data_IF_706853473684
#
_entry.id   IF_706853473684
#
_cell.length_a   1.000
_cell.length_b   1.000
_cell.length_c   1.000
_cell.angle_alpha   90.00
_cell.angle_beta   90.00
_cell.angle_gamma   90.00
#
_symmetry.space_group_name_H-M   'P 1'
#
loop_
_entity.id
_entity.type
_entity.pdbx_description
1 polymer ?
#
# COMPACT_ATOMS: atom_id res chain seq x y z
N UNK A 1 18.18 -47.21 13.53
CA UNK A 1 16.48 -47.12 12.77
C UNK A 1 16.61 -45.92 13.20
N UNK A 2 17.34 -44.54 13.53
CA UNK A 2 16.98 -43.25 13.44
C UNK A 2 17.12 -42.44 12.41
N UNK A 3 17.85 -42.80 11.47
CA UNK A 3 18.33 -41.72 10.38
C UNK A 3 17.29 -41.65 8.91
N UNK A 4 16.68 -42.77 8.66
CA UNK A 4 15.52 -42.55 7.58
C UNK A 4 14.12 -41.37 8.23
N UNK A 5 13.73 -41.42 9.24
CA UNK A 5 13.17 -40.59 9.81
C UNK A 5 13.34 -39.22 10.01
N UNK A 6 14.61 -39.25 10.40
CA UNK A 6 14.67 -37.50 10.40
C UNK A 6 14.75 -37.40 9.01
N UNK A 7 15.35 -37.85 7.92
CA UNK A 7 15.26 -36.94 6.97
C UNK A 7 14.08 -37.00 5.96
N UNK A 8 13.05 -37.83 6.29
CA UNK A 8 11.50 -37.89 6.00
C UNK A 8 10.90 -36.36 6.79
N UNK A 9 11.36 -35.98 8.08
CA UNK A 9 10.73 -35.16 8.74
C UNK A 9 11.36 -33.83 8.57
N UNK A 10 12.50 -34.09 7.89
CA UNK A 10 12.88 -32.68 7.66
C UNK A 10 12.68 -32.00 5.97
N UNK A 11 12.19 -33.33 5.27
CA UNK A 11 11.62 -33.28 3.87
C UNK A 11 10.12 -32.46 4.21
N UNK A 12 9.44 -33.16 4.92
CA UNK A 12 8.15 -32.71 5.25
C UNK A 12 8.43 -31.22 5.93
N UNK A 13 9.60 -31.02 6.56
CA UNK A 13 9.28 -29.40 7.18
C UNK A 13 10.09 -28.55 6.07
N UNK A 14 10.74 -28.69 4.91
CA UNK A 14 10.77 -28.30 3.91
C UNK A 14 9.99 -27.58 3.29
N UNK A 15 9.08 -28.87 2.83
CA UNK A 15 7.78 -28.99 2.21
C UNK A 15 6.83 -27.76 2.86
N UNK A 16 6.53 -27.84 4.17
CA UNK A 16 5.75 -26.97 4.67
C UNK A 16 6.43 -25.64 4.73
N UNK A 17 7.44 -25.36 4.94
CA UNK A 17 7.98 -23.83 5.62
C UNK A 17 8.20 -23.31 3.44
N UNK A 18 8.41 -24.39 2.91
CA UNK A 18 8.53 -23.77 0.84
C UNK A 18 7.08 -23.07 0.71
N UNK A 19 6.48 -24.17 1.41
CA UNK A 19 4.67 -24.16 0.77
C UNK A 19 4.38 -22.91 1.51
N UNK A 20 4.64 -22.23 2.91
CA UNK A 20 4.60 -21.26 2.99
C UNK A 20 5.27 -20.37 2.94
N UNK A 21 6.31 -20.36 2.67
CA UNK A 21 6.94 -18.63 1.23
C UNK A 21 7.00 -19.12 0.49
N UNK A 22 6.15 -19.98 -0.28
CA UNK A 22 5.44 -19.74 -1.82
C UNK A 22 4.32 -19.44 -2.06
N UNK A 23 3.52 -18.98 -0.67
CA UNK A 23 2.14 -18.98 -0.64
C UNK A 23 2.13 -17.17 -0.29
N UNK A 24 2.98 -16.84 0.61
CA UNK A 24 3.26 -15.72 0.99
C UNK A 24 3.84 -14.86 -0.66
N UNK A 25 4.87 -15.14 -1.03
CA UNK A 25 4.96 -14.40 -2.48
C UNK A 25 3.90 -14.24 -3.16
N UNK A 26 3.29 -15.08 -3.15
CA UNK A 26 1.98 -15.12 -4.06
C UNK A 26 0.60 -14.02 -3.78
N UNK A 27 0.70 -13.99 -2.50
CA UNK A 27 -0.21 -13.37 -1.93
C UNK A 27 0.37 -11.97 -1.67
N UNK A 28 1.40 -11.75 -1.74
CA UNK A 28 1.54 -10.21 -1.98
C UNK A 28 1.99 -9.35 -3.52
N UNK A 29 1.69 -10.50 -4.34
CA UNK A 29 1.12 -10.12 -5.56
C UNK A 29 -0.33 -10.23 -5.89
N UNK A 30 -1.24 -10.55 -5.11
CA UNK A 30 -2.54 -10.44 -5.18
C UNK A 30 -3.05 -9.33 -5.00
N UNK A 31 -3.85 -8.91 -6.21
CA UNK A 31 -5.20 -8.13 -6.10
C UNK A 31 -6.09 -8.07 -5.54
N UNK A 32 -7.16 -7.00 -5.07
CA UNK A 32 -8.02 -6.83 -4.73
C UNK A 32 -9.18 -7.70 -5.10
N UNK A 33 -10.05 -8.53 -4.33
CA UNK A 33 -10.88 -9.26 -4.73
C UNK A 33 -9.68 -11.00 -5.22
N UNK A 34 -8.98 -10.98 -5.15
CA UNK A 34 -7.89 -12.74 -5.24
C UNK A 34 -8.39 -13.05 -4.07
N UNK A 35 -7.89 -14.70 -4.07
CA UNK A 35 -8.21 -15.26 -3.30
C UNK A 35 -6.89 -15.13 -1.83
N UNK A 36 -5.40 -14.71 -2.46
CA UNK A 36 -5.06 -14.67 -1.64
C UNK A 36 -4.93 -13.41 -0.60
N UNK A 37 -5.62 -12.42 -1.04
CA UNK A 37 -5.81 -11.17 -1.10
C UNK A 37 -5.88 -10.91 0.36
N UNK A 38 -6.78 -11.53 1.40
CA UNK A 38 -6.85 -11.47 2.66
C UNK A 38 -5.76 -11.82 3.81
N UNK A 39 -4.84 -12.36 2.76
CA UNK A 39 -3.43 -12.78 3.46
C UNK A 39 -2.49 -12.24 3.66
N UNK A 40 -2.61 -10.81 2.30
CA UNK A 40 -1.99 -9.83 2.03
C UNK A 40 -2.47 -8.97 3.35
N UNK A 41 -3.16 -8.35 3.10
CA UNK A 41 -3.78 -7.53 4.36
C UNK A 41 -3.70 -7.76 5.58
N UNK A 42 -3.64 -9.15 5.90
CA UNK A 42 -3.35 -9.62 7.46
C UNK A 42 -1.29 -9.40 7.68
N UNK A 43 -1.07 -9.63 6.82
CA UNK A 43 0.57 -9.33 7.08
C UNK A 43 0.78 -8.02 7.33
N UNK A 44 0.05 -7.14 6.03
CA UNK A 44 0.07 -5.42 6.86
C UNK A 44 -0.62 -4.91 7.88
N UNK A 45 -1.93 -5.68 8.27
CA UNK A 45 -1.77 -5.62 9.67
C UNK A 45 -0.18 -5.67 11.03
N UNK A 46 -0.39 -6.78 10.78
CA UNK A 46 0.68 -7.18 11.87
C UNK A 46 1.68 -6.40 11.73
N UNK A 47 1.96 -5.48 10.37
CA UNK A 47 3.38 -4.66 9.91
C UNK A 47 2.89 -3.34 11.21
N UNK A 48 1.51 -3.36 10.91
CA UNK A 48 1.20 -1.87 12.01
C UNK A 48 1.42 -1.92 13.23
N UNK A 49 1.07 -3.28 13.93
CA UNK A 49 0.98 -4.28 14.99
C UNK A 49 1.66 -4.10 16.04
N UNK A 50 2.99 -3.75 15.43
CA UNK A 50 4.44 -3.62 15.96
C UNK A 50 4.42 -3.09 17.24
N UNK A 51 4.56 -3.04 18.35
CA UNK A 51 4.53 -2.20 19.69
C UNK A 51 5.51 -1.05 19.57
N UNK A 52 6.50 -1.36 18.86
CA UNK A 52 8.09 -0.71 18.73
C UNK A 52 7.78 0.46 17.71
N UNK A 53 6.70 0.52 16.99
CA UNK A 53 6.90 1.63 16.05
C UNK A 53 7.11 3.02 16.07
N UNK A 54 8.18 3.91 15.88
CA UNK A 54 8.03 5.46 16.19
C UNK A 54 6.59 5.92 15.38
N UNK A 55 6.41 7.10 15.27
CA UNK A 55 5.18 8.21 14.55
C UNK A 55 6.04 8.33 13.13
N UNK A 56 7.02 8.27 12.85
CA UNK A 56 7.78 8.54 11.59
C UNK A 56 7.73 7.38 10.95
N UNK A 57 8.39 6.11 11.77
CA UNK A 57 7.81 4.15 11.13
C UNK A 57 6.40 4.12 10.76
N UNK A 58 5.83 4.58 11.43
CA UNK A 58 4.22 4.08 10.98
C UNK A 58 4.09 4.52 9.98
N UNK A 59 4.23 6.27 9.70
CA UNK A 59 4.14 6.64 8.09
C UNK A 59 4.99 6.31 7.17
N UNK A 60 6.15 5.91 7.38
CA UNK A 60 6.66 5.65 6.29
C UNK A 60 6.36 4.25 5.66
N UNK A 61 5.50 3.36 6.68
CA UNK A 61 4.97 1.98 6.66
C UNK A 61 3.33 2.15 5.83
N UNK A 62 2.95 3.51 5.95
CA UNK A 62 1.33 3.78 5.60
C UNK A 62 1.76 4.45 3.48
N UNK A 63 3.07 4.92 3.52
CA UNK A 63 3.63 5.79 2.35
C UNK A 63 3.65 4.01 1.42
N UNK A 64 4.16 3.05 2.20
CA UNK A 64 4.50 2.13 1.43
C UNK A 64 3.20 1.14 1.12
N UNK A 65 2.04 1.29 1.86
CA UNK A 65 0.58 1.11 1.38
C UNK A 65 -0.56 1.62 0.65
N UNK A 66 0.06 3.13 0.57
CA UNK A 66 -0.40 3.80 -0.38
C UNK A 66 0.12 3.71 -1.28
N UNK A 67 1.62 3.39 -1.82
CA UNK A 67 2.53 2.91 -2.95
C UNK A 67 1.71 1.60 -3.82
N UNK A 68 1.34 0.48 -2.70
CA UNK A 68 0.51 -0.42 -3.39
C UNK A 68 -0.54 -0.51 -3.78
N UNK A 69 -1.31 0.51 -3.31
CA UNK A 69 -2.44 0.82 -3.62
C UNK A 69 -2.45 1.47 -4.75
N UNK A 70 -1.84 2.52 -5.25
CA UNK A 70 -1.78 3.17 -6.55
C UNK A 70 -1.03 1.48 -8.04
N UNK A 71 -0.08 1.12 -7.46
CA UNK A 71 -0.04 -0.32 -8.05
C UNK A 71 -1.01 -1.16 -8.78
N UNK A 72 -1.85 -1.48 -7.54
CA UNK A 72 -2.73 -2.18 -7.67
C UNK A 72 -3.99 -1.74 -8.55
N UNK A 73 -3.95 -0.53 -7.84
CA UNK A 73 -5.88 0.44 -8.91
C UNK A 73 -4.72 0.36 -10.77
N UNK A 74 -3.59 0.19 -10.96
CA UNK A 74 -3.04 0.88 -12.23
C UNK A 74 -2.77 -1.17 -12.27
N UNK A 75 -2.72 -1.60 -11.94
CA UNK A 75 -3.05 -3.21 -12.53
C UNK A 75 -4.09 -3.80 -12.79
N UNK A 76 -5.53 -3.32 -12.06
CA UNK A 76 -6.97 -3.50 -12.23
C UNK A 76 -7.39 -2.87 -13.40
N UNK A 77 -6.64 -1.72 -13.73
CA UNK A 77 -7.05 -1.09 -14.83
C UNK A 77 -6.76 -1.97 -16.31
N UNK A 78 -5.32 -1.97 -16.00
CA UNK A 78 -4.43 -2.89 -17.11
C UNK A 78 -5.20 -4.51 -17.22
N UNK A 79 -5.66 -4.45 -16.22
CA UNK A 79 -6.63 -6.31 -17.06
C UNK A 79 -8.12 -5.77 -17.04
N UNK A 80 -8.79 -4.73 -17.45
CA UNK A 80 -9.26 -3.85 -17.99
C UNK A 80 -10.90 -3.96 -16.48
N UNK A 81 -10.28 -4.12 -15.61
CA UNK A 81 -11.88 -4.32 -14.12
C UNK A 81 -12.45 -2.88 -14.03
N UNK A 82 -13.57 -3.07 -14.00
CA UNK A 82 -14.64 -1.70 -13.57
C UNK A 82 -13.91 -0.88 -12.80
N UNK A 83 -14.53 0.07 -13.03
CA UNK A 83 -14.44 1.82 -11.84
C UNK A 83 -14.82 0.95 -10.56
N UNK A 84 -15.85 0.29 -10.35
CA UNK A 84 -16.15 -0.23 -9.42
C UNK A 84 -15.32 -0.70 -8.21
N UNK A 85 -14.42 -1.33 -8.94
CA UNK A 85 -13.27 -2.39 -8.35
C UNK A 85 -12.36 -1.87 -8.22
N UNK A 86 -11.74 -0.39 -8.67
CA UNK A 86 -10.73 0.36 -8.67
C UNK A 86 -11.20 1.47 -7.66
N UNK A 87 -12.19 1.96 -7.94
CA UNK A 87 -12.38 3.07 -6.87
C UNK A 87 -12.38 2.72 -4.90
N UNK A 88 -12.84 1.92 -4.29
CA UNK A 88 -12.10 1.55 -3.16
C UNK A 88 -10.94 1.26 -2.94
N UNK A 89 -9.91 0.67 -4.11
CA UNK A 89 -8.63 0.73 -3.82
C UNK A 89 -7.82 1.95 -4.10
N UNK A 90 -7.99 3.22 -4.49
CA UNK A 90 -7.94 4.47 -4.03
C UNK A 90 -8.67 5.29 -3.12
N UNK A 91 -9.59 4.70 -2.61
CA UNK A 91 -10.09 5.36 -1.24
C UNK A 91 -9.02 4.89 -0.49
N UNK A 92 -8.92 3.49 -0.51
CA UNK A 92 -7.67 3.20 0.50
C UNK A 92 -6.40 3.68 0.29
N UNK A 93 -5.74 3.96 -0.51
CA UNK A 93 -4.98 4.96 -1.18
C UNK A 93 -4.43 5.90 -0.47
N UNK A 94 -5.89 6.64 -0.08
CA UNK A 94 -5.89 8.11 0.24
C UNK A 94 -5.57 8.08 2.21
N UNK A 95 -6.72 6.98 2.35
CA UNK A 95 -6.61 7.07 3.38
C UNK A 95 -5.14 7.00 4.28
N UNK A 96 -4.50 5.88 3.72
CA UNK A 96 -3.08 5.38 3.45
C UNK A 96 -2.13 6.60 4.09
N UNK A 97 -2.50 7.28 2.61
CA UNK A 97 -1.68 9.17 2.38
C UNK A 97 -2.00 9.68 3.67
N UNK A 98 -3.09 10.02 4.19
CA UNK A 98 -3.56 10.74 5.09
C UNK A 98 -3.46 10.49 6.39
N UNK A 99 -2.54 9.20 6.66
CA UNK A 99 -2.38 9.03 7.52
C UNK A 99 -0.53 9.18 7.78
N UNK A 100 0.06 9.10 6.78
CA UNK A 100 1.56 9.44 6.26
C UNK A 100 1.76 11.02 6.96
N UNK A 101 0.81 11.99 6.13
CA UNK A 101 0.68 13.23 6.28
C UNK A 101 0.15 13.77 7.64
N UNK A 102 -0.54 12.73 8.62
CA UNK A 102 -0.48 13.30 9.93
C UNK A 102 0.33 13.23 10.46
N UNK A 103 1.88 12.75 10.32
CA UNK A 103 2.86 13.28 11.23
C UNK A 103 3.87 14.53 10.50
N UNK A 104 3.63 14.89 9.54
CA UNK A 104 3.94 16.16 9.45
C UNK A 104 3.72 17.25 10.32
N UNK A 105 3.49 17.10 11.03
CA UNK A 105 3.42 18.23 12.09
C UNK A 105 4.85 19.18 12.84
N UNK A 106 4.15 20.32 13.36
CA UNK A 106 5.57 20.80 13.77
C UNK A 106 6.06 20.32 14.94
N UNK A 107 4.76 19.66 15.71
CA UNK A 107 5.30 18.70 17.37
C UNK A 107 6.23 17.17 16.75
N UNK A 108 5.92 17.35 15.92
CA UNK A 108 6.61 15.69 15.55
C UNK A 108 8.28 16.10 14.64
N UNK A 109 8.20 16.58 13.76
CA UNK A 109 9.50 17.55 13.47
C UNK A 109 10.09 17.93 14.52
N UNK A 110 10.00 18.22 15.75
CA UNK A 110 10.45 18.48 16.93
C UNK A 110 11.09 17.74 17.32
N UNK A 111 10.63 16.47 17.39
CA UNK A 111 10.59 15.07 17.99
C UNK A 111 11.45 13.97 17.31
N UNK A 112 11.08 14.04 16.11
CA UNK A 112 11.63 12.92 15.13
C UNK A 112 11.74 13.44 14.07
N UNK A 113 12.71 12.97 13.52
CA UNK A 113 13.78 13.47 11.67
C UNK A 113 12.28 13.14 10.95
N UNK A 114 11.90 14.14 10.61
CA UNK A 114 10.08 13.98 9.46
C UNK A 114 10.70 13.52 8.21
N UNK A 115 12.29 14.05 7.77
CA UNK A 115 12.81 14.20 6.46
C UNK A 115 12.25 12.71 5.58
N UNK A 116 12.20 11.65 5.91
CA UNK A 116 12.29 10.26 4.78
C UNK A 116 10.91 10.70 4.64
N UNK A 117 10.10 10.95 5.71
CA UNK A 117 8.51 10.90 5.34
C UNK A 117 8.19 12.31 4.32
N UNK A 118 8.50 13.35 4.74
CA UNK A 118 8.80 14.03 3.28
C UNK A 118 9.57 13.65 1.76
N UNK A 119 10.61 12.77 2.08
CA UNK A 119 10.61 12.22 1.11
C UNK A 119 9.94 11.16 0.51
N UNK A 120 9.25 9.92 1.22
CA UNK A 120 8.42 9.02 0.61
C UNK A 120 7.24 9.97 0.32
N UNK A 121 6.07 10.85 0.59
CA UNK A 121 5.44 11.65 0.39
C UNK A 121 5.32 12.27 -1.01
N UNK A 122 7.03 13.03 -1.36
CA UNK A 122 6.87 13.25 -2.59
C UNK A 122 6.94 12.73 -3.35
N UNK A 123 7.58 11.40 -3.19
CA UNK A 123 7.79 10.48 -4.31
C UNK A 123 6.48 9.66 -4.72
N UNK A 124 5.61 9.82 -3.36
CA UNK A 124 3.93 8.98 -3.56
C UNK A 124 3.13 9.97 -4.45
N UNK A 125 3.35 11.30 -4.77
CA UNK A 125 2.63 12.47 -5.53
C UNK A 125 2.91 12.13 -6.36
N UNK A 126 4.11 12.05 -7.05
CA UNK A 126 5.07 12.08 -8.60
C UNK A 126 4.09 10.90 -8.94
N UNK A 127 4.14 10.06 -8.70
CA UNK A 127 3.52 8.68 -9.18
C UNK A 127 1.94 8.31 -9.02
N UNK A 128 1.70 9.16 -8.10
CA UNK A 128 -0.27 9.88 -8.24
C UNK A 128 -0.66 10.52 -9.03
N UNK A 129 0.36 11.26 -9.50
CA UNK A 129 0.19 12.57 -10.56
C UNK A 129 -0.11 11.16 -11.96
N UNK A 130 1.07 10.54 -12.44
CA UNK A 130 1.25 9.79 -13.06
C UNK A 130 -0.13 8.61 -13.92
N UNK A 131 -0.53 8.01 -12.12
CA UNK A 131 -1.70 6.97 -12.53
C UNK A 131 -2.80 7.80 -12.59
N UNK A 132 -2.97 8.96 -12.09
CA UNK A 132 -4.26 9.51 -11.93
C UNK A 132 -4.63 10.42 -13.76
N UNK A 133 -3.40 10.60 -13.90
CA UNK A 133 -3.69 11.73 -15.26
C UNK A 133 -3.75 9.89 -16.55
N UNK A 134 -3.17 8.58 -16.24
CA UNK A 134 -3.46 7.56 -16.96
C UNK A 134 -5.40 7.06 -16.61
N UNK A 135 -5.21 7.49 -15.72
CA UNK A 135 -7.18 7.02 -15.07
C UNK A 135 -7.62 8.06 -15.57
N UNK A 136 -7.58 9.24 -15.99
CA UNK A 136 -8.64 10.41 -16.49
C UNK A 136 -8.47 10.61 -17.56
N UNK A 137 -7.56 9.51 -18.39
CA UNK A 137 -7.59 9.26 -20.18
C UNK A 137 -8.99 8.22 -20.66
N UNK A 138 -8.65 7.31 -19.72
CA UNK A 138 -9.32 6.09 -19.95
C UNK A 138 -10.72 5.80 -18.88
N UNK A 139 -11.54 6.42 -18.43
CA UNK A 139 -12.30 6.55 -17.25
C UNK A 139 -13.66 6.86 -17.41
N UNK A 140 -14.76 6.57 -17.72
CA UNK A 140 -16.33 6.83 -18.29
C UNK A 140 -16.28 8.30 -17.14
N UNK A 141 -17.23 9.09 -18.27
CA UNK A 141 -17.27 10.47 -16.98
C UNK A 141 -18.32 10.60 -15.66
N UNK A 142 -18.82 9.54 -15.27
CA UNK A 142 -19.47 9.42 -14.11
C UNK A 142 -18.35 9.35 -12.69
N UNK A 143 -17.02 8.30 -12.98
CA UNK A 143 -16.32 8.35 -12.32
C UNK A 143 -15.18 8.85 -11.99
N UNK A 144 -14.97 9.67 -13.45
CA UNK A 144 -14.29 10.75 -13.82
C UNK A 144 -14.26 12.16 -12.32
N UNK A 145 -15.66 12.14 -12.07
CA UNK A 145 -15.81 13.53 -11.27
C UNK A 145 -15.64 13.10 -9.82
N UNK A 146 -15.17 11.61 -9.68
CA UNK A 146 -15.16 11.29 -8.23
C UNK A 146 -13.22 11.07 -7.82
N UNK A 147 -12.65 10.86 -9.06
CA UNK A 147 -11.38 10.68 -8.88
C UNK A 147 -10.93 11.92 -9.15
N UNK A 148 -11.20 13.27 -9.64
CA UNK A 148 -10.95 14.13 -9.61
C UNK A 148 -11.38 14.81 -8.54
N UNK A 149 -12.37 14.86 -7.54
CA UNK A 149 -12.61 15.23 -5.87
C UNK A 149 -11.56 14.44 -5.41
N UNK A 150 -10.84 13.67 -5.40
CA UNK A 150 -9.87 12.50 -4.86
C UNK A 150 -8.48 13.55 -5.04
N UNK A 151 -8.14 13.70 -6.16
CA UNK A 151 -6.69 14.53 -6.39
C UNK A 151 -6.90 15.76 -6.23
N UNK A 152 -8.19 16.50 -5.96
CA UNK A 152 -8.27 17.96 -5.45
C UNK A 152 -7.97 17.51 -3.71
N UNK A 153 -8.58 17.36 -3.22
CA UNK A 153 -8.45 16.24 -1.70
C UNK A 153 -6.67 16.42 -1.56
N UNK A 154 -6.38 15.24 -1.80
CA UNK A 154 -4.55 15.48 -1.73
C UNK A 154 -4.22 16.35 -2.47
N UNK A 155 -4.39 17.05 -3.36
CA UNK A 155 -3.14 18.56 -3.35
C UNK A 155 -3.71 19.56 -2.63
N UNK A 156 -5.00 19.71 -1.63
CA UNK A 156 -5.18 20.45 -0.68
C UNK A 156 -4.45 20.32 0.98
N UNK A 157 -4.25 18.86 1.19
CA UNK A 157 -3.86 18.07 2.28
C UNK A 157 -2.30 19.01 1.73
N UNK A 158 -1.39 18.13 0.50
CA UNK A 158 -0.37 18.50 0.55
C UNK A 158 0.30 20.26 0.59
N UNK A 159 -0.92 21.44 0.02
CA UNK A 159 -0.56 22.63 0.11
C UNK A 159 -0.62 22.89 1.83
N UNK A 160 -1.55 22.07 2.65
CA UNK A 160 -1.22 21.83 4.15
C UNK A 160 0.34 22.35 4.89
N UNK A 161 0.63 21.46 4.25
CA UNK A 161 2.11 20.57 4.52
C UNK A 161 3.22 20.89 4.02
N UNK A 162 3.30 22.49 2.93
CA UNK A 162 4.36 22.76 1.73
C UNK A 162 5.11 21.86 1.67
N UNK A 163 4.26 20.47 1.09
CA UNK A 163 4.81 19.44 0.29
C UNK A 163 4.97 19.62 -1.16
N UNK A 164 4.52 21.00 -1.70
CA UNK A 164 4.69 21.05 -3.40
C UNK A 164 5.76 22.11 -3.34
#
# INVERSE_FOLDING_TARGET
MYKGNIFITLLILCAIVGGIYGTYILALKSLPGEFLYPIKTETETLKLSTTELSRVQRALIYIEFANKRLDEAEALQKKGKSPAKILPVIEKFLENEQFALSVMTKETARVENTTPVYVGLRALLEKQEKILNRFLETIPAPEFYQILDIKTKSMEALNEYNLR
#
